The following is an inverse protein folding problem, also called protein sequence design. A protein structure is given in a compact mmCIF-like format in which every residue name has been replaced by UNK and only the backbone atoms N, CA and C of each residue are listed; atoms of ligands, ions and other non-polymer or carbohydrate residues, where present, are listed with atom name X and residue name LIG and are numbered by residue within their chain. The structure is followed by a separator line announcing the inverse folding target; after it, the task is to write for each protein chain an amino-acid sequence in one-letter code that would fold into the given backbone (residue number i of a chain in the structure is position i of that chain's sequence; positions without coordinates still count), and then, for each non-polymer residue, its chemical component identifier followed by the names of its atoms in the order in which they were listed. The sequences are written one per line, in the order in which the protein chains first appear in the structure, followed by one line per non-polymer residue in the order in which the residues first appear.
data_IF_010879746459
#
_entry.id   IF_010879746459
#
_cell.length_a   1.000
_cell.length_b   1.000
_cell.length_c   1.000
_cell.angle_alpha   90.00
_cell.angle_beta   90.00
_cell.angle_gamma   90.00
#
_symmetry.space_group_name_H-M   'P 1'
#
loop_
_entity.id
_entity.type
_entity.pdbx_description
1 polymer ?
#
# COMPACT_ATOMS: atom_id res chain seq x y z
N UNK A 1 -14.27 -19.01 76.49
CA UNK A 1 -14.74 -17.87 76.18
C UNK A 1 -13.45 -17.54 74.81
N UNK A 2 -13.78 -17.54 73.59
CA UNK A 2 -12.66 -17.33 72.80
C UNK A 2 -13.41 -16.60 71.93
N UNK A 3 -12.63 -15.21 71.93
CA UNK A 3 -12.94 -14.19 71.17
C UNK A 3 -12.26 -14.89 69.90
N UNK A 4 -12.73 -14.33 68.92
CA UNK A 4 -12.73 -14.84 66.83
C UNK A 4 -12.21 -12.84 66.74
N UNK A 5 -11.30 -12.72 66.19
CA UNK A 5 -10.61 -11.89 65.79
C UNK A 5 -11.52 -11.73 64.06
N UNK A 6 -12.07 -10.86 63.65
CA UNK A 6 -12.57 -10.75 62.44
C UNK A 6 -11.36 -9.86 61.55
N UNK A 7 -10.66 -10.58 60.54
CA UNK A 7 -10.07 -9.58 59.52
C UNK A 7 -10.32 -9.08 58.23
N UNK A 8 -10.40 -7.66 58.44
CA UNK A 8 -10.79 -7.08 57.58
C UNK A 8 -10.23 -7.06 55.94
N UNK A 9 -10.97 -7.20 54.84
CA UNK A 9 -9.96 -7.52 53.61
C UNK A 9 -9.18 -6.32 53.42
N UNK A 10 -7.54 -6.22 52.84
CA UNK A 10 -7.12 -5.44 52.36
C UNK A 10 -7.52 -5.05 51.29
N UNK A 11 -7.55 -3.56 50.85
CA UNK A 11 -7.86 -2.76 49.66
C UNK A 11 -6.95 -3.29 48.67
N UNK A 12 -6.91 -3.38 47.76
CA UNK A 12 -5.81 -3.69 46.34
C UNK A 12 -6.00 -2.19 45.93
N UNK A 13 -5.05 -1.52 45.52
CA UNK A 13 -4.77 -0.49 44.82
C UNK A 13 -5.41 -0.20 43.71
N UNK A 14 -6.66 0.25 43.20
CA UNK A 14 -7.19 0.60 42.58
C UNK A 14 -6.88 1.83 41.55
N UNK A 15 -5.63 2.30 40.76
CA UNK A 15 -5.83 3.16 40.30
C UNK A 15 -3.93 3.08 39.58
N UNK A 16 -3.65 2.14 38.52
CA UNK A 16 -2.74 2.24 37.48
C UNK A 16 -3.37 1.72 36.21
N UNK A 17 -4.30 1.34 35.71
CA UNK A 17 -4.56 1.13 34.79
C UNK A 17 -5.23 1.78 33.62
N UNK A 18 -6.08 3.06 34.61
CA UNK A 18 -6.42 4.19 34.10
C UNK A 18 -5.37 5.66 33.46
N UNK A 19 -4.15 5.40 34.05
CA UNK A 19 -3.33 6.73 33.12
C UNK A 19 -2.71 5.97 32.26
N UNK A 20 -2.01 4.67 32.06
CA UNK A 20 -1.54 3.66 30.85
C UNK A 20 -2.69 3.81 29.98
N UNK A 21 -3.98 3.82 30.21
CA UNK A 21 -4.93 4.23 28.72
C UNK A 21 -5.04 5.45 28.16
N UNK A 22 -4.70 6.17 28.50
CA UNK A 22 -5.45 7.95 28.53
C UNK A 22 -3.89 8.41 27.73
N UNK A 23 -2.56 7.73 28.23
CA UNK A 23 -1.16 8.35 27.46
C UNK A 23 -1.35 7.57 25.99
N UNK A 24 -1.72 6.58 26.06
CA UNK A 24 -1.96 5.70 24.98
C UNK A 24 -2.69 6.24 23.61
N UNK A 25 -3.97 6.79 24.22
CA UNK A 25 -4.71 7.48 23.11
C UNK A 25 -4.74 8.86 22.85
N UNK A 26 -3.90 9.39 23.20
CA UNK A 26 -3.71 10.67 22.77
C UNK A 26 -2.49 11.55 21.92
N UNK A 27 -1.75 10.29 21.24
CA UNK A 27 -0.76 10.27 20.56
C UNK A 27 -1.29 10.22 18.91
N UNK A 28 -2.29 11.31 18.18
CA UNK A 28 -2.47 11.09 16.86
C UNK A 28 -0.85 11.05 16.19
N UNK A 29 -0.75 10.43 15.32
CA UNK A 29 0.47 10.05 15.08
C UNK A 29 0.77 11.46 14.14
N UNK A 30 2.05 11.90 13.80
CA UNK A 30 2.70 13.18 13.64
C UNK A 30 2.03 13.22 11.86
N UNK A 31 1.76 12.29 11.54
CA UNK A 31 1.76 12.28 10.10
C UNK A 31 0.01 12.97 9.36
N UNK A 32 -0.30 13.80 10.53
CA UNK A 32 -2.17 14.16 10.47
C UNK A 32 -1.75 15.83 10.13
N UNK A 33 -0.56 16.33 10.39
CA UNK A 33 -0.29 17.38 9.85
C UNK A 33 0.74 17.53 8.82
N UNK A 34 -0.08 17.86 7.48
CA UNK A 34 1.13 18.13 6.46
C UNK A 34 1.47 19.34 6.30
N UNK A 35 2.14 19.74 6.50
CA UNK A 35 3.05 20.86 5.80
C UNK A 35 3.97 20.35 4.26
N UNK A 36 3.70 20.69 3.48
CA UNK A 36 5.02 20.19 2.44
C UNK A 36 6.04 20.79 3.12
N UNK A 37 7.22 19.86 2.67
CA UNK A 37 8.24 19.91 2.91
C UNK A 37 8.55 21.32 1.77
N UNK A 38 9.11 22.55 2.30
CA UNK A 38 9.07 23.57 0.93
C UNK A 38 9.97 23.34 0.17
N UNK A 39 11.27 22.80 -0.01
CA UNK A 39 11.88 22.39 -0.81
C UNK A 39 11.35 21.96 -2.11
N UNK A 40 10.59 20.93 -1.67
CA UNK A 40 10.17 20.43 -3.50
C UNK A 40 9.16 21.36 -4.15
N UNK A 41 8.77 22.52 -3.97
CA UNK A 41 8.42 23.09 -4.58
C UNK A 41 8.85 23.58 -5.39
N UNK A 42 10.14 23.97 -5.00
CA UNK A 42 11.39 25.09 -5.50
C UNK A 42 12.02 24.55 -7.19
N UNK A 43 11.96 23.29 -7.32
CA UNK A 43 12.76 22.43 -8.42
C UNK A 43 11.81 22.79 -9.95
N UNK A 44 10.22 22.75 -9.93
CA UNK A 44 9.62 23.32 -11.14
C UNK A 44 8.52 24.44 -11.14
N UNK A 45 9.25 24.98 -12.00
CA UNK A 45 8.28 26.33 -12.32
C UNK A 45 7.03 26.04 -12.92
N UNK A 46 6.37 27.51 -12.96
CA UNK A 46 4.59 27.80 -13.16
C UNK A 46 4.35 26.91 -14.27
N UNK A 47 5.05 26.70 -15.60
CA UNK A 47 4.68 26.35 -16.31
C UNK A 47 3.90 24.84 -15.97
N UNK A 48 5.09 24.27 -15.44
CA UNK A 48 4.81 22.90 -15.35
C UNK A 48 3.56 22.19 -14.43
N UNK A 49 3.44 23.59 -13.69
CA UNK A 49 2.12 23.49 -12.84
C UNK A 49 0.75 23.37 -13.93
N UNK A 50 0.82 24.62 -14.38
CA UNK A 50 -0.15 25.06 -16.16
C UNK A 50 -0.75 23.68 -16.39
N UNK A 51 0.54 22.90 -16.78
CA UNK A 51 0.30 21.88 -17.65
C UNK A 51 -0.02 20.34 -16.85
N UNK A 52 0.06 20.32 -15.57
CA UNK A 52 -0.34 19.40 -14.53
C UNK A 52 -2.02 19.79 -14.27
N UNK A 53 -2.22 20.96 -13.90
CA UNK A 53 -3.14 21.31 -13.49
C UNK A 53 -4.76 21.09 -15.03
N UNK A 54 -4.30 21.96 -15.82
CA UNK A 54 -4.84 22.35 -17.38
C UNK A 54 -4.89 21.43 -18.22
N UNK A 55 -4.27 20.44 -18.40
CA UNK A 55 -3.76 19.69 -19.03
C UNK A 55 -3.77 17.94 -18.43
N UNK A 56 -2.75 17.58 -17.88
CA UNK A 56 -2.46 16.10 -16.99
C UNK A 56 -3.78 15.85 -16.40
N UNK A 57 -4.27 16.69 -15.07
CA UNK A 57 -5.09 16.31 -14.77
C UNK A 57 -6.33 16.02 -15.41
N UNK A 58 -6.99 16.87 -15.70
CA UNK A 58 -8.33 16.91 -16.40
C UNK A 58 -8.08 15.84 -17.43
N UNK A 59 -7.07 15.45 -17.95
CA UNK A 59 -6.80 14.17 -19.16
C UNK A 59 -7.10 12.74 -18.51
N UNK A 60 -6.48 12.71 -17.28
CA UNK A 60 -6.47 11.53 -16.36
C UNK A 60 -8.60 11.36 -15.82
N UNK A 61 -8.59 12.37 -15.28
CA UNK A 61 -9.75 12.35 -15.06
C UNK A 61 -11.21 11.94 -16.10
N UNK A 62 -10.48 12.73 -17.44
CA UNK A 62 -11.67 11.51 -18.47
C UNK A 62 -11.38 10.58 -18.37
N UNK A 63 -9.95 10.21 -18.58
CA UNK A 63 -9.56 8.41 -18.57
C UNK A 63 -10.29 7.66 -17.05
N UNK A 64 -10.13 8.27 -16.14
CA UNK A 64 -11.08 7.77 -15.03
C UNK A 64 -12.45 7.17 -14.94
N UNK A 65 -12.96 8.69 -15.80
CA UNK A 65 -14.49 8.41 -15.77
C UNK A 65 -15.04 7.81 -17.15
N UNK A 66 -14.56 7.46 -18.34
CA UNK A 66 -14.78 6.78 -19.33
C UNK A 66 -14.36 5.21 -18.68
N UNK A 67 -13.69 4.91 -18.65
CA UNK A 67 -13.15 3.61 -18.36
C UNK A 67 -13.63 3.07 -16.86
N UNK A 68 -13.58 3.76 -16.24
CA UNK A 68 -14.61 3.63 -14.83
C UNK A 68 -15.73 3.13 -14.85
N UNK A 69 -16.65 3.98 -15.93
CA UNK A 69 -18.33 3.75 -16.25
C UNK A 69 -18.14 2.49 -17.11
N UNK A 70 -17.07 2.24 -17.77
CA UNK A 70 -17.32 1.28 -18.81
C UNK A 70 -16.64 -0.13 -17.64
N UNK A 71 -15.92 0.00 -16.98
CA UNK A 71 -15.36 -1.42 -16.49
C UNK A 71 -16.69 -1.83 -14.86
N UNK A 72 -17.19 -0.32 -14.93
CA UNK A 72 -18.07 -0.25 -12.89
C UNK A 72 -19.06 -1.76 -14.19
N UNK A 73 -19.47 -1.08 -15.61
CA UNK A 73 -20.66 -1.71 -16.49
C UNK A 73 -20.62 -3.26 -16.87
N UNK A 74 -19.40 -3.64 -17.13
CA UNK A 74 -19.04 -4.75 -17.77
C UNK A 74 -18.80 -5.79 -16.30
N UNK A 75 -18.58 -5.05 -15.41
CA UNK A 75 -18.23 -5.84 -14.02
C UNK A 75 -19.62 -6.69 -13.91
N UNK A 76 -20.11 -6.76 -13.91
CA UNK A 76 -21.59 -7.51 -13.87
C UNK A 76 -21.65 -8.46 -14.25
N UNK A 77 -20.65 -9.06 -15.63
CA UNK A 77 -20.19 -10.08 -16.17
C UNK A 77 -18.80 -10.74 -15.89
N UNK A 78 -18.17 -10.49 -15.17
CA UNK A 78 -16.86 -10.62 -14.04
C UNK A 78 -17.15 -11.34 -12.76
N UNK A 79 -16.86 -12.37 -12.77
CA UNK A 79 -16.59 -12.81 -11.18
C UNK A 79 -15.50 -12.92 -10.82
N UNK A 80 -14.87 -12.68 -11.26
CA UNK A 80 -13.17 -13.19 -11.03
C UNK A 80 -12.32 -11.85 -10.86
N UNK A 81 -12.69 -10.71 -11.50
CA UNK A 81 -12.17 -9.20 -11.36
C UNK A 81 -10.99 -9.27 -12.58
N UNK A 82 -10.78 -10.38 -13.33
CA UNK A 82 -9.83 -10.58 -14.27
C UNK A 82 -10.20 -9.15 -15.03
N UNK A 83 -11.58 -9.06 -15.27
CA UNK A 83 -11.65 -8.02 -16.38
C UNK A 83 -11.42 -6.50 -16.17
N UNK A 84 -12.09 -6.36 -14.69
CA UNK A 84 -11.08 -4.83 -13.69
C UNK A 84 -9.88 -4.87 -14.16
N UNK A 85 -9.28 -5.93 -13.56
CA UNK A 85 -7.97 -6.13 -13.74
C UNK A 85 -7.41 -5.39 -15.07
N UNK A 86 -7.98 -5.71 -16.47
CA UNK A 86 -7.48 -5.78 -17.73
C UNK A 86 -7.79 -3.95 -17.67
N UNK A 87 -8.89 -3.62 -17.34
CA UNK A 87 -9.31 -1.55 -17.76
C UNK A 87 -8.58 -1.37 -16.81
N UNK A 88 -7.90 -1.40 -15.49
CA UNK A 88 -7.28 -0.63 -14.28
C UNK A 88 -6.08 -0.94 -15.12
N UNK A 89 -5.31 -2.04 -15.91
CA UNK A 89 -4.03 -1.80 -16.44
C UNK A 89 -4.03 -0.90 -17.65
N UNK A 90 -5.66 -1.12 -18.14
CA UNK A 90 -5.40 -0.36 -19.39
C UNK A 90 -5.26 1.43 -19.27
N UNK A 91 -6.03 1.51 -18.30
CA UNK A 91 -6.07 3.11 -17.24
C UNK A 91 -4.64 3.38 -17.20
N UNK A 92 -3.78 2.59 -16.37
CA UNK A 92 -2.69 2.47 -16.14
C UNK A 92 -1.86 3.11 -16.93
N UNK A 93 -1.75 2.30 -18.06
CA UNK A 93 -1.07 2.40 -19.30
C UNK A 93 -1.33 3.93 -20.26
N UNK A 94 -2.34 4.48 -19.97
CA UNK A 94 -2.99 5.70 -20.76
C UNK A 94 -2.52 6.78 -19.76
N UNK A 95 -2.52 6.96 -18.51
CA UNK A 95 -2.09 7.83 -17.65
C UNK A 95 -0.43 7.64 -17.34
N UNK A 96 0.57 6.52 -17.52
CA UNK A 96 1.74 6.07 -17.82
C UNK A 96 2.41 7.13 -18.94
N UNK A 97 1.34 6.51 -19.74
CA UNK A 97 1.91 7.11 -21.31
C UNK A 97 1.62 8.55 -21.30
N UNK A 98 0.86 9.53 -20.48
CA UNK A 98 0.02 10.41 -20.85
C UNK A 98 1.66 11.68 -19.37
N UNK A 99 1.76 11.33 -18.62
CA UNK A 99 3.11 11.69 -18.08
C UNK A 99 4.31 11.76 -18.15
N UNK A 100 4.59 10.92 -19.03
CA UNK A 100 6.04 10.74 -19.86
C UNK A 100 6.97 10.34 -18.85
N UNK A 101 6.97 9.90 -18.13
CA UNK A 101 7.77 8.73 -17.32
C UNK A 101 8.45 8.14 -17.04
N UNK A 102 9.30 7.93 -18.00
CA UNK A 102 9.86 6.65 -18.45
C UNK A 102 10.30 5.84 -16.66
N UNK A 103 10.14 4.17 -16.94
CA UNK A 103 10.17 3.41 -15.92
C UNK A 103 11.28 2.34 -16.16
N UNK A 104 12.38 2.30 -15.63
CA UNK A 104 13.00 0.89 -15.47
C UNK A 104 12.78 -0.13 -14.39
N UNK A 105 12.63 -1.50 -15.22
CA UNK A 105 12.22 -2.47 -13.98
C UNK A 105 13.55 -3.42 -13.82
N UNK A 106 14.49 -3.65 -12.66
CA UNK A 106 15.67 -4.23 -12.42
C UNK A 106 15.44 -4.89 -11.11
N UNK A 107 16.46 -6.08 -11.18
CA UNK A 107 16.20 -7.18 -9.85
C UNK A 107 15.92 -8.20 -10.35
N UNK A 108 14.97 -9.28 -9.44
CA UNK A 108 14.78 -10.26 -9.85
C UNK A 108 13.34 -10.37 -10.44
N UNK A 109 13.31 -10.53 -11.85
CA UNK A 109 12.11 -10.11 -12.74
C UNK A 109 11.31 -11.68 -12.98
N UNK A 110 12.00 -12.92 -12.63
CA UNK A 110 11.47 -13.99 -12.93
C UNK A 110 10.05 -14.11 -11.77
N UNK A 111 8.66 -13.33 -12.20
CA UNK A 111 7.59 -13.75 -11.43
C UNK A 111 7.15 -14.80 -11.62
N UNK A 112 7.50 -15.65 -10.40
CA UNK A 112 7.24 -16.65 -10.59
C UNK A 112 5.96 -16.88 -9.48
N UNK A 113 4.74 -17.21 -10.37
CA UNK A 113 3.19 -17.29 -9.45
C UNK A 113 3.17 -18.65 -8.86
N UNK A 114 3.82 -19.71 -9.41
CA UNK A 114 3.07 -20.91 -9.14
C UNK A 114 2.90 -21.66 -7.52
N UNK A 115 3.51 -20.31 -6.44
CA UNK A 115 3.13 -20.53 -5.21
C UNK A 115 2.80 -19.22 -4.76
N UNK A 116 1.99 -19.36 -3.71
CA UNK A 116 1.09 -17.63 -3.30
C UNK A 116 1.76 -16.94 -2.77
N UNK A 117 2.07 -15.24 -3.42
CA UNK A 117 3.03 -14.85 -3.04
C UNK A 117 2.65 -13.04 -2.78
N UNK A 118 3.44 -12.50 -1.90
CA UNK A 118 3.33 -11.34 -1.16
C UNK A 118 4.01 -10.64 -1.83
N UNK A 119 3.36 -9.18 -2.68
CA UNK A 119 4.53 -8.41 -2.91
C UNK A 119 4.75 -7.02 -2.24
N UNK A 120 5.71 -7.05 -1.05
CA UNK A 120 5.72 -5.57 -0.35
C UNK A 120 6.47 -4.37 -1.25
N UNK A 121 5.51 -3.46 -1.53
CA UNK A 121 5.59 -2.34 -2.34
C UNK A 121 5.98 -0.96 -1.27
N UNK A 122 6.92 -0.24 -1.54
CA UNK A 122 7.06 0.98 -0.77
C UNK A 122 6.40 1.63 -1.71
N UNK A 123 5.43 2.98 -0.75
CA UNK A 123 4.13 3.65 -0.66
C UNK A 123 4.75 5.34 -1.07
N UNK A 124 4.78 5.63 -1.96
CA UNK A 124 5.41 7.42 -1.94
C UNK A 124 4.26 8.25 -2.56
N UNK A 125 3.97 7.82 -3.76
CA UNK A 125 2.97 8.54 -4.59
C UNK A 125 1.53 7.79 -4.82
N UNK A 126 0.25 8.35 -5.55
CA UNK A 126 -0.35 7.91 -6.13
C UNK A 126 -0.32 7.28 -7.25
N UNK A 127 0.70 7.62 -7.61
CA UNK A 127 1.17 7.07 -9.12
C UNK A 127 1.95 5.59 -9.07
N UNK A 128 2.05 5.52 -7.82
CA UNK A 128 2.73 3.41 -7.74
C UNK A 128 1.65 3.06 -8.11
N UNK A 129 0.26 2.97 -7.68
CA UNK A 129 -1.00 2.05 -8.12
C UNK A 129 -1.02 1.94 -9.85
N UNK A 130 -0.65 3.00 -10.78
CA UNK A 130 -0.36 3.03 -11.78
C UNK A 130 0.77 1.84 -12.67
N UNK A 131 1.71 2.28 -11.97
CA UNK A 131 3.31 1.93 -12.03
C UNK A 131 3.15 0.37 -12.25
N UNK A 132 2.78 0.11 -10.89
CA UNK A 132 2.48 -1.84 -10.33
C UNK A 132 1.91 -2.20 -11.58
N UNK A 133 0.00 -1.58 -12.22
CA UNK A 133 -0.51 -2.29 -12.73
C UNK A 133 0.24 -2.12 -14.57
N UNK A 134 0.90 -1.81 -14.26
CA UNK A 134 1.70 -1.46 -15.61
C UNK A 134 2.71 -2.67 -15.80
N UNK A 135 3.63 -2.49 -14.95
CA UNK A 135 4.74 -3.59 -14.69
C UNK A 135 4.86 -4.83 -13.97
N UNK A 136 3.77 -4.96 -13.42
CA UNK A 136 3.59 -6.52 -12.89
C UNK A 136 2.91 -7.42 -13.82
N UNK A 137 3.50 -8.57 -14.89
CA UNK A 137 2.90 -9.28 -15.82
C UNK A 137 1.68 -10.05 -15.22
N UNK A 138 1.02 -9.79 -14.22
CA UNK A 138 -0.37 -10.80 -13.64
C UNK A 138 -1.01 -10.54 -13.31
N UNK A 139 -2.22 -10.93 -12.76
CA UNK A 139 -3.41 -10.45 -12.20
C UNK A 139 -3.02 -10.41 -10.76
N UNK A 140 -3.22 -9.38 -9.65
CA UNK A 140 -3.08 -9.30 -8.42
C UNK A 140 -4.03 -8.34 -7.58
N UNK A 141 -4.48 -8.84 -6.41
CA UNK A 141 -4.63 -8.37 -5.68
C UNK A 141 -4.13 -6.86 -4.84
N UNK A 142 -5.05 -5.29 -4.13
CA UNK A 142 -4.25 -4.60 -3.47
C UNK A 142 -5.04 -4.79 -2.17
N UNK A 143 -4.26 -5.00 -0.94
CA UNK A 143 -4.90 -4.59 -0.02
C UNK A 143 -4.82 -2.28 0.11
N UNK A 144 -6.18 -2.29 0.74
CA UNK A 144 -5.99 -1.00 0.41
C UNK A 144 -6.80 -0.27 1.65
N UNK A 145 -7.45 1.07 2.31
CA UNK A 145 -7.88 1.03 3.17
C UNK A 145 -9.14 1.65 2.71
N UNK A 146 -9.94 1.61 3.65
CA UNK A 146 -11.44 1.92 3.47
C UNK A 146 -11.80 3.32 3.13
N UNK A 147 -11.08 4.32 3.46
CA UNK A 147 -11.62 5.08 2.90
C UNK A 147 -11.53 5.85 1.75
N UNK A 148 -10.66 4.82 0.86
CA UNK A 148 -10.53 5.39 -0.71
C UNK A 148 -12.40 5.07 -1.54
N UNK A 149 -13.00 3.88 -0.58
CA UNK A 149 -14.15 3.98 -1.15
C UNK A 149 -15.19 5.16 -0.84
N UNK A 150 -14.98 5.82 -0.80
CA UNK A 150 -15.63 7.02 -0.69
C UNK A 150 -15.30 7.97 -1.98
N UNK A 151 -14.22 7.59 -2.58
CA UNK A 151 -13.90 8.73 -4.54
C UNK A 151 -14.76 7.55 -5.25
N UNK A 152 -15.64 9.01 -6.11
CA UNK A 152 -16.26 8.01 -7.33
C UNK A 152 -15.31 6.99 -7.93
N UNK A 153 -16.00 5.97 -8.68
CA UNK A 153 -15.14 5.86 -9.97
C UNK A 153 -14.35 4.48 -9.24
N UNK A 154 -13.40 4.74 -8.47
CA UNK A 154 -12.42 4.58 -8.09
C UNK A 154 -12.94 3.37 -6.75
N UNK A 155 -13.48 3.72 -5.63
CA UNK A 155 -14.22 3.13 -5.32
C UNK A 155 -15.06 2.21 -5.62
N UNK A 156 -15.65 2.76 -6.87
CA UNK A 156 -16.79 1.37 -6.68
C UNK A 156 -15.60 0.58 -7.63
N UNK A 157 -15.05 0.56 -8.33
CA UNK A 157 -14.03 0.02 -8.91
C UNK A 157 -13.85 -1.25 -8.05
N UNK A 158 -12.77 -0.05 -7.07
CA UNK A 158 -11.96 -1.20 -5.78
C UNK A 158 -12.93 -1.75 -5.15
N UNK A 159 -14.23 -2.04 -5.07
CA UNK A 159 -15.10 -2.47 -4.28
C UNK A 159 -15.50 -3.74 -5.03
N UNK A 160 -15.45 -3.69 -6.56
CA UNK A 160 -16.50 -4.49 -7.41
C UNK A 160 -15.16 -5.70 -8.22
N UNK A 161 -14.03 -4.72 -8.04
CA UNK A 161 -12.81 -5.74 -8.76
C UNK A 161 -11.83 -6.69 -7.93
N UNK A 162 -12.60 -6.79 -6.27
CA UNK A 162 -12.20 -8.34 -5.53
C UNK A 162 -11.00 -7.73 -5.07
N UNK A 163 -10.49 -6.43 -5.09
CA UNK A 163 -9.91 -5.67 -4.12
C UNK A 163 -9.88 -5.88 -2.38
N UNK A 164 -8.68 -6.36 -1.41
CA UNK A 164 -8.78 -6.35 -0.15
C UNK A 164 -9.11 -4.95 0.75
N UNK A 165 -10.19 -4.79 1.03
CA UNK A 165 -10.35 -3.50 2.01
C UNK A 165 -9.86 -3.45 3.62
N UNK A 166 -9.24 -2.92 3.89
CA UNK A 166 -8.88 -3.01 5.23
C UNK A 166 -9.60 -1.66 5.83
N UNK A 167 -9.77 -1.70 7.14
CA UNK A 167 -10.34 -0.57 7.79
C UNK A 167 -9.06 -0.69 9.17
N UNK A 168 -8.15 0.36 9.54
CA UNK A 168 -7.32 0.23 9.84
C UNK A 168 -7.94 0.82 11.40
N UNK A 169 -8.96 1.52 11.43
CA UNK A 169 -9.63 2.15 12.56
C UNK A 169 -10.18 0.93 13.27
N UNK A 170 -10.71 0.02 13.04
CA UNK A 170 -11.86 -0.44 13.12
C UNK A 170 -10.82 -2.05 12.24
N UNK A 171 -9.96 -2.98 13.14
CA UNK A 171 -9.82 -4.00 12.24
C UNK A 171 -10.43 -5.03 12.82
N UNK A 172 -11.73 -4.96 13.34
CA UNK A 172 -12.84 -6.37 13.28
C UNK A 172 -13.78 -6.30 12.34
N UNK A 173 -13.91 -4.99 11.75
CA UNK A 173 -14.54 -4.72 10.37
C UNK A 173 -13.84 -5.19 8.97
N UNK A 174 -12.36 -5.48 9.16
CA UNK A 174 -11.65 -6.00 8.15
C UNK A 174 -11.35 -7.95 8.13
N UNK A 175 -12.08 -8.52 9.02
CA UNK A 175 -11.90 -10.14 9.28
C UNK A 175 -12.42 -10.61 7.73
N UNK A 176 -13.97 -10.54 7.49
CA UNK A 176 -13.84 -10.84 6.32
C UNK A 176 -13.25 -10.66 5.06
N UNK A 177 -12.83 -9.43 4.54
CA UNK A 177 -12.16 -9.63 3.62
C UNK A 177 -10.64 -9.97 3.80
N UNK A 178 -9.65 -10.00 4.50
CA UNK A 178 -8.78 -11.09 5.70
C UNK A 178 -8.92 -12.45 5.45
N UNK A 179 -10.30 -13.05 5.62
CA UNK A 179 -10.88 -14.35 5.07
C UNK A 179 -10.53 -14.34 3.77
N UNK A 180 -10.99 -13.79 3.07
CA UNK A 180 -11.01 -13.30 1.43
C UNK A 180 -9.80 -13.66 0.75
N UNK A 181 -9.03 -12.20 1.24
CA UNK A 181 -7.36 -12.55 0.66
C UNK A 181 -6.69 -13.64 0.60
N UNK A 182 -7.12 -14.11 2.10
CA UNK A 182 -6.26 -16.16 2.68
C UNK A 182 -6.72 -17.17 1.60
N UNK A 183 -8.73 -16.91 1.44
CA UNK A 183 -8.73 -17.52 -0.28
C UNK A 183 -7.75 -17.91 -1.53
N UNK A 184 -7.94 -16.55 -1.64
CA UNK A 184 -7.39 -15.81 -2.53
C UNK A 184 -6.62 -16.32 -3.38
N UNK A 185 -5.29 -15.81 -2.54
CA UNK A 185 -3.79 -16.22 -1.85
C UNK A 185 -3.45 -16.97 -2.51
N UNK A 186 -4.06 -18.66 -1.30
CA UNK A 186 -4.15 -19.79 -1.47
C UNK A 186 -4.61 -20.70 -2.69
N UNK A 187 -5.18 -19.89 -3.52
CA UNK A 187 -5.78 -20.24 -4.79
C UNK A 187 -4.73 -19.57 -5.88
N UNK A 188 -3.79 -18.92 -5.93
CA UNK A 188 -2.73 -18.36 -6.07
C UNK A 188 -3.11 -16.66 -6.92
N UNK A 189 -3.70 -16.30 -6.33
CA UNK A 189 -3.66 -15.09 -6.48
C UNK A 189 -2.68 -13.56 -5.84
N UNK A 190 -1.96 -13.15 -6.61
CA UNK A 190 -0.56 -12.61 -5.93
C UNK A 190 -1.42 -11.51 -5.34
N UNK A 191 -1.15 -11.04 -3.72
CA UNK A 191 -1.19 -9.89 -3.06
C UNK A 191 -0.31 -8.62 -3.11
N UNK A 192 -0.88 -7.36 -3.46
CA UNK A 192 0.45 -6.04 -3.27
C UNK A 192 -0.27 -5.81 -2.12
N UNK A 193 0.55 -5.46 -1.41
CA UNK A 193 0.69 -4.90 0.08
C UNK A 193 1.54 -3.30 0.03
N UNK A 194 1.69 -2.57 0.60
CA UNK A 194 2.11 -1.59 1.30
C UNK A 194 2.11 -1.32 2.69
N UNK A 195 3.13 -1.98 3.17
CA UNK A 195 3.44 -2.14 4.47
C UNK A 195 3.06 -1.18 5.25
N UNK A 196 3.97 -0.31 5.03
CA UNK A 196 3.92 1.31 5.49
C UNK A 196 2.27 1.83 5.97
N UNK A 197 1.42 1.12 5.18
CA UNK A 197 0.14 1.51 5.75
C UNK A 197 -0.40 2.78 4.94
N UNK A 198 0.66 4.02 4.22
CA UNK A 198 -0.22 4.75 3.49
C UNK A 198 1.25 5.21 2.72
N UNK A 199 1.04 6.24 1.99
CA UNK A 199 1.93 7.25 1.61
C UNK A 199 2.60 7.81 2.87
N UNK A 200 3.88 7.75 2.28
CA UNK A 200 5.09 8.79 2.86
C UNK A 200 5.03 10.09 2.75
N UNK A 201 5.13 10.96 3.80
CA UNK A 201 4.91 12.34 4.23
C UNK A 201 6.11 13.35 3.40
N UNK A 202 7.28 12.47 3.67
CA UNK A 202 8.63 13.00 3.15
C UNK A 202 9.62 12.51 2.34
N UNK A 203 9.28 11.21 1.80
CA UNK A 203 10.01 10.75 0.75
C UNK A 203 10.81 9.33 1.43
N UNK A 204 10.42 9.28 2.77
CA UNK A 204 11.04 8.41 3.86
C UNK A 204 10.34 7.12 3.88
N UNK A 205 11.09 5.77 4.15
CA UNK A 205 10.47 4.82 4.47
C UNK A 205 10.24 4.89 5.59
N UNK A 206 8.60 4.68 5.90
CA UNK A 206 8.03 5.15 7.09
C UNK A 206 8.13 3.31 7.56
N UNK A 207 7.77 3.29 8.85
CA UNK A 207 7.65 2.12 10.03
C UNK A 207 6.89 1.09 9.50
N UNK A 208 7.11 -0.31 9.54
CA UNK A 208 5.93 -0.80 9.31
C UNK A 208 5.20 -1.64 9.53
N UNK A 209 3.92 -1.48 9.32
CA UNK A 209 2.75 -1.95 10.06
C UNK A 209 3.18 -3.69 10.52
N UNK A 210 3.36 -4.48 11.27
CA UNK A 210 3.50 -5.69 11.44
C UNK A 210 2.14 -6.35 10.91
N UNK A 211 0.92 -6.33 11.20
CA UNK A 211 -0.40 -6.96 10.38
C UNK A 211 -0.20 -6.74 8.92
N UNK A 212 0.60 -5.83 7.91
CA UNK A 212 0.54 -6.38 6.99
C UNK A 212 1.12 -7.49 6.30
N UNK A 213 2.51 -8.56 7.48
CA UNK A 213 2.78 -9.81 6.66
C UNK A 213 1.91 -10.89 7.51
N UNK A 214 0.95 -10.46 8.24
CA UNK A 214 0.17 -11.30 8.89
C UNK A 214 -0.83 -12.71 7.83
N UNK A 215 -1.41 -11.90 6.46
CA UNK A 215 -1.36 -12.45 5.53
C UNK A 215 -0.72 -13.72 4.54
N UNK A 216 0.94 -12.89 4.80
CA UNK A 216 1.67 -13.91 4.30
C UNK A 216 1.80 -15.28 4.82
N UNK A 217 2.26 -14.96 6.20
CA UNK A 217 2.86 -15.98 6.96
C UNK A 217 1.44 -17.02 6.71
N UNK A 218 0.34 -16.48 7.35
CA UNK A 218 -1.05 -17.47 7.58
C UNK A 218 -1.02 -18.21 5.93
N UNK A 219 -0.59 -17.53 5.05
CA UNK A 219 -0.94 -18.00 3.60
C UNK A 219 0.37 -19.25 3.59
N UNK A 220 1.51 -18.89 4.34
CA UNK A 220 2.62 -19.42 3.70
C UNK A 220 3.65 -19.19 2.11
N UNK A 221 2.95 -17.73 2.25
CA UNK A 221 3.35 -16.96 0.86
C UNK A 221 4.55 -16.53 0.66
N UNK A 222 5.35 -16.72 -0.06
CA UNK A 222 6.69 -15.88 -0.25
C UNK A 222 6.41 -14.32 -0.26
N UNK A 223 7.61 -13.53 -0.02
CA UNK A 223 7.22 -12.03 0.16
C UNK A 223 8.22 -11.21 -1.17
N UNK A 224 8.16 -10.60 -2.17
CA UNK A 224 8.82 -10.29 -2.95
C UNK A 224 8.96 -8.91 -2.80
N UNK A 225 9.70 -8.22 -1.86
CA UNK A 225 10.46 -7.16 -1.57
C UNK A 225 10.59 -5.76 -3.00
N UNK A 226 9.55 -5.01 -3.19
CA UNK A 226 9.53 -4.44 -4.44
C UNK A 226 9.73 -2.68 -4.09
N UNK A 227 11.16 -1.81 -4.19
CA UNK A 227 11.16 -0.33 -4.55
C UNK A 227 10.93 0.28 -5.33
N UNK A 228 9.64 1.10 -4.96
CA UNK A 228 9.40 1.84 -5.81
C UNK A 228 10.48 3.51 -6.04
N UNK A 229 11.17 3.73 -6.63
CA UNK A 229 12.31 4.85 -6.86
C UNK A 229 11.76 5.88 -7.67
N UNK A 230 12.18 6.84 -6.66
CA UNK A 230 11.93 8.52 -7.43
C UNK A 230 10.60 8.65 -7.81
N UNK A 231 9.31 8.41 -7.07
CA UNK A 231 8.12 8.29 -7.11
C UNK A 231 7.76 9.70 -6.42
N UNK A 232 8.25 9.74 -5.25
CA UNK A 232 7.51 10.97 -4.31
C UNK A 232 8.08 12.37 -5.10
N UNK A 233 8.82 12.78 -6.00
CA UNK A 233 8.83 13.42 -6.03
C UNK A 233 7.67 13.85 -7.74
N UNK A 234 7.61 12.46 -8.09
CA UNK A 234 6.93 12.28 -9.39
C UNK A 234 5.35 13.15 -9.30
N UNK A 235 4.89 12.67 -7.58
CA UNK A 235 3.34 13.26 -7.59
C UNK A 235 3.17 13.76 -5.75
N UNK A 236 3.92 14.67 -5.35
CA UNK A 236 3.82 14.76 -3.98
C UNK A 236 2.32 14.64 -3.62
N UNK A 237 2.19 14.42 -2.22
CA UNK A 237 1.32 14.01 -1.36
C UNK A 237 0.25 15.40 -1.04
N UNK A 238 -0.78 15.37 -1.78
CA UNK A 238 -1.56 16.89 -1.35
C UNK A 238 -1.22 17.94 -2.68
N UNK A 239 -1.02 17.38 -3.59
CA UNK A 239 -0.60 18.34 -5.00
C UNK A 239 -1.33 17.41 -6.10
N UNK A 240 -1.32 18.34 -7.22
CA UNK A 240 -1.76 17.68 -8.65
C UNK A 240 -0.64 18.34 -9.83
N UNK A 241 0.57 18.21 -8.65
CA UNK A 241 1.54 18.52 -10.03
C UNK A 241 2.20 17.82 -10.11
N UNK A 242 2.10 17.35 -11.21
CA UNK A 242 2.83 15.79 -12.03
C UNK A 242 3.98 16.15 -12.55
N UNK A 243 5.17 15.86 -11.47
CA UNK A 243 6.69 16.10 -12.36
C UNK A 243 7.27 14.91 -13.53
N UNK A 244 7.29 14.61 -14.77
CA UNK A 244 8.22 14.14 -15.18
C UNK A 244 9.59 13.48 -15.01
N UNK A 245 9.67 12.19 -14.71
CA UNK A 245 11.10 11.99 -14.16
C UNK A 245 11.38 10.50 -14.37
N UNK A 246 12.84 9.81 -14.66
CA UNK A 246 12.92 8.57 -14.67
C UNK A 246 12.33 7.83 -13.45
N UNK A 247 12.05 6.73 -13.44
CA UNK A 247 11.62 6.02 -12.24
C UNK A 247 12.26 4.30 -12.13
N UNK A 248 12.55 3.97 -11.26
CA UNK A 248 12.90 2.79 -10.96
C UNK A 248 11.95 1.44 -10.41
N UNK A 249 11.55 0.59 -11.05
CA UNK A 249 10.97 -0.23 -9.86
C UNK A 249 11.94 -1.27 -9.73
N UNK A 250 12.25 -1.69 -8.51
CA UNK A 250 13.49 -2.89 -8.02
C UNK A 250 12.80 -3.97 -7.35
N UNK A 251 13.14 -4.95 -7.63
CA UNK A 251 12.22 -6.49 -7.26
C UNK A 251 13.61 -7.42 -6.62
N UNK A 252 13.49 -7.37 -5.09
CA UNK A 252 14.34 -7.89 -4.41
C UNK A 252 13.87 -9.81 -4.67
N UNK A 253 15.15 -10.27 -4.20
CA UNK A 253 14.83 -11.59 -4.10
C UNK A 253 13.58 -12.18 -2.61
N UNK A 254 13.06 -12.95 -3.32
CA UNK A 254 12.05 -13.90 -2.49
C UNK A 254 12.29 -14.16 -0.81
N UNK A 255 11.84 -13.26 0.33
CA UNK A 255 11.75 -13.88 1.52
C UNK A 255 10.73 -15.18 1.50
N UNK A 256 11.25 -16.12 2.26
CA UNK A 256 10.38 -17.09 2.27
C UNK A 256 9.79 -17.24 3.89
N UNK A 257 8.02 -17.49 3.86
CA UNK A 257 7.47 -17.35 5.38
C UNK A 257 6.90 -18.69 5.58
N UNK A 258 7.79 -20.09 4.81
CA UNK A 258 7.35 -21.51 5.17
C UNK A 258 8.13 -21.59 6.60
N UNK A 259 7.14 -22.54 7.44
CA UNK A 259 7.39 -22.92 8.90
C UNK A 259 7.26 -21.40 9.84
N UNK A 260 6.93 -20.07 9.39
CA UNK A 260 6.95 -19.55 10.19
C UNK A 260 5.10 -19.25 10.73
N UNK A 261 5.71 -18.52 12.11
CA UNK A 261 4.18 -18.42 13.00
C UNK A 261 3.53 -16.74 13.01
N UNK A 262 2.63 -17.01 12.99
CA UNK A 262 2.27 -15.28 13.23
C UNK A 262 3.23 -13.99 14.76
N UNK A 263 3.73 -15.24 15.09
CA UNK A 263 4.62 -14.52 16.33
C UNK A 263 6.05 -13.93 15.50
N UNK A 264 6.36 -14.75 14.40
CA UNK A 264 7.28 -14.19 13.58
C UNK A 264 7.51 -12.99 12.95
N UNK A 265 6.21 -12.01 12.86
CA UNK A 265 5.21 -11.10 12.29
C UNK A 265 6.39 -10.01 12.33
N UNK A 266 6.74 -9.80 13.23
CA UNK A 266 8.18 -8.51 13.54
C UNK A 266 9.05 -8.64 13.00
N UNK A 267 9.82 -10.06 13.09
CA UNK A 267 10.65 -10.31 12.46
C UNK A 267 10.92 -10.36 11.20
N UNK A 268 9.94 -10.88 10.36
CA UNK A 268 9.64 -11.04 8.99
C UNK A 268 9.69 -9.54 8.29
N UNK A 269 8.85 -8.44 9.39
CA UNK A 269 9.00 -7.11 9.12
C UNK A 269 10.32 -6.52 9.01
N UNK A 270 11.28 -6.45 9.65
CA UNK A 270 12.04 -6.31 9.65
C UNK A 270 13.15 -6.70 8.77
N UNK A 271 12.91 -7.97 8.06
CA UNK A 271 13.92 -8.40 6.88
C UNK A 271 13.63 -7.71 6.00
N UNK A 272 11.99 -7.57 5.60
CA UNK A 272 11.75 -7.14 4.30
C UNK A 272 11.72 -5.27 3.86
N UNK A 273 11.60 -4.92 5.44
CA UNK A 273 12.04 -3.53 6.00
C UNK A 273 13.95 -3.51 5.24
N UNK A 274 14.59 -4.06 5.65
CA UNK A 274 16.14 -4.23 5.27
C UNK A 274 16.10 -4.62 4.13
N UNK A 275 15.37 -5.63 3.32
CA UNK A 275 15.72 -5.88 1.94
C UNK A 275 15.27 -4.66 1.14
N UNK A 276 14.30 -3.75 1.68
CA UNK A 276 13.60 -2.46 0.64
C UNK A 276 15.07 -1.35 0.74
N UNK A 277 15.04 -1.22 1.68
CA UNK A 277 16.09 -0.05 2.46
C UNK A 277 17.57 -0.71 1.40
N UNK A 278 17.72 -2.23 1.02
CA UNK A 278 19.08 -2.30 0.31
C UNK A 278 18.55 -1.50 -1.30
N UNK A 279 17.59 -1.79 -1.30
CA UNK A 279 17.25 -1.66 -3.00
C UNK A 279 17.07 -0.29 -3.34
N UNK A 280 16.63 0.86 -2.42
CA UNK A 280 16.57 2.20 -2.27
C UNK A 280 17.90 3.15 -2.27
N UNK A 281 18.52 2.31 -1.71
CA UNK A 281 19.88 3.00 -1.77
C UNK A 281 21.05 2.31 -2.69
N UNK A 282 20.45 1.12 -3.43
CA UNK A 282 21.56 0.68 -4.51
C UNK A 282 21.62 1.60 -5.46
N UNK A 283 22.45 1.76 -6.15
CA UNK A 283 23.19 2.99 -6.84
C UNK A 283 21.97 2.80 -7.84
N UNK A 284 20.87 4.41 -8.61
CA UNK A 284 20.50 4.46 -9.52
C UNK A 284 21.23 3.73 -11.06
N UNK A 285 20.91 3.13 -11.55
CA UNK A 285 21.69 2.78 -13.24
C UNK A 285 21.18 3.73 -14.25
N UNK A 286 21.99 5.10 -14.11
CA UNK A 286 21.98 5.81 -14.81
C UNK A 286 21.90 5.30 -16.79
N UNK A 287 21.43 5.50 -16.93
CA UNK A 287 21.20 4.90 -18.33
C UNK A 287 21.93 5.92 -19.29
N UNK A 288 23.17 5.51 -19.46
CA UNK A 288 24.34 6.16 -20.12
C UNK A 288 23.69 6.21 -21.66
#
# INVERSE_FOLDING_TARGET
MNKIATAEPEREPENDRGQLRSEAASETPAWSSSALPQECAKRHGWPSRLRSYFILAPLIWVYTVVLGTISLTLSFLDRDGGLQHKFARLWSKLVMKTILSPVKVTGSTDFDNSKPKVYAVTHASALDIPILYVYLPFQFRIVFKSELLAYPFVGWHLKRSGQVCINQQNPAASIGAVKSALRSLRKGMPLVIFPEGGRTPNGQLQPFLPGAFFLAIKAEADIDPIALVDTFDLLPMNTYHIKCQSLEVRVGDPISTAGLTVRDTDAVSAKVKSAIESLQSAPTSKSL
#
